data_IF_901755832769
#
_entry.id   IF_901755832769
#
_cell.length_a   1.000
_cell.length_b   1.000
_cell.length_c   1.000
_cell.angle_alpha   90.00
_cell.angle_beta   90.00
_cell.angle_gamma   90.00
#
_symmetry.space_group_name_H-M   'P 1'
#
loop_
_entity.id
_entity.type
_entity.pdbx_description
1 polymer ?
#
# COMPACT_ATOMS: atom_id res chain seq x y z
N UNK A 1 -15.78 -5.24 2.89
CA UNK A 1 -15.08 -5.65 2.11
C UNK A 1 -13.68 -5.38 1.64
N UNK A 2 -13.25 -4.27 2.07
CA UNK A 2 -11.45 -4.13 1.94
C UNK A 2 -10.87 -4.57 3.40
N UNK A 3 -11.69 -5.18 4.40
CA UNK A 3 -10.80 -6.00 5.66
C UNK A 3 -9.92 -7.28 4.62
N UNK A 4 -10.60 -7.72 3.30
CA UNK A 4 -9.32 -9.12 3.10
C UNK A 4 -8.28 -8.47 2.33
N UNK A 5 -8.07 -7.06 1.93
CA UNK A 5 -6.81 -6.66 1.09
C UNK A 5 -5.72 -6.62 2.37
N UNK A 6 -5.77 -6.96 3.72
CA UNK A 6 -4.70 -6.87 5.29
C UNK A 6 -4.11 -7.84 4.68
N UNK A 7 -2.44 -7.54 4.49
CA UNK A 7 -1.08 -7.96 4.18
C UNK A 7 -1.25 -8.52 3.03
N UNK A 8 -1.99 -7.98 2.38
CA UNK A 8 -1.53 -7.89 0.64
C UNK A 8 -0.30 -7.38 -0.18
N UNK A 9 0.24 -7.67 -0.51
CA UNK A 9 1.16 -7.11 -1.70
C UNK A 9 0.54 -6.52 -2.98
N UNK A 10 0.99 -5.07 -2.47
CA UNK A 10 0.17 -4.13 -3.71
C UNK A 10 1.37 -3.53 -4.73
N UNK A 11 0.99 -3.07 -6.05
CA UNK A 11 1.84 -2.40 -6.97
C UNK A 11 1.38 -0.90 -6.73
N UNK A 12 2.50 -0.18 -6.21
CA UNK A 12 2.09 1.29 -6.25
C UNK A 12 2.11 2.13 -7.71
N UNK A 13 1.26 2.78 -7.95
CA UNK A 13 1.05 2.97 -9.41
C UNK A 13 0.25 4.39 -9.78
N UNK A 14 0.68 5.15 -10.15
CA UNK A 14 0.42 6.62 -10.85
C UNK A 14 -0.33 6.23 -11.92
N UNK A 15 -1.69 6.80 -12.09
CA UNK A 15 -3.09 6.44 -12.84
C UNK A 15 -2.78 8.24 -13.58
N UNK A 16 -2.61 8.43 -14.54
CA UNK A 16 -2.48 9.82 -15.19
C UNK A 16 -4.21 10.73 -15.69
N UNK A 17 -5.35 9.37 -14.96
CA UNK A 17 -6.71 9.29 -15.27
C UNK A 17 -7.46 9.91 -14.16
N UNK A 18 -7.90 10.74 -14.14
CA UNK A 18 -9.26 11.61 -12.82
C UNK A 18 -10.02 10.74 -12.93
N UNK A 19 -10.24 9.82 -11.53
CA UNK A 19 -11.13 8.77 -11.52
C UNK A 19 -12.13 9.49 -10.45
N UNK A 20 -13.47 9.70 -10.62
CA UNK A 20 -13.94 10.71 -9.66
C UNK A 20 -14.56 9.67 -8.56
N UNK A 21 -14.20 9.71 -7.13
CA UNK A 21 -14.29 9.34 -6.26
C UNK A 21 -15.45 9.78 -5.47
N UNK A 22 -16.80 9.49 -4.89
CA UNK A 22 -17.43 10.25 -3.90
C UNK A 22 -17.06 9.95 -2.54
N UNK A 23 -15.71 10.24 -2.07
CA UNK A 23 -14.65 10.04 -0.61
C UNK A 23 -14.52 8.81 -0.06
N UNK A 24 -14.44 7.75 -1.04
CA UNK A 24 -13.76 6.31 -0.49
C UNK A 24 -12.85 6.02 -2.31
N UNK A 25 -12.08 4.92 -1.45
CA UNK A 25 -11.42 4.16 -2.73
C UNK A 25 -12.34 3.57 -4.00
N UNK A 26 -12.08 4.21 -5.17
CA UNK A 26 -12.83 3.84 -6.02
C UNK A 26 -12.17 2.10 -6.76
N UNK A 27 -12.63 0.60 -6.94
CA UNK A 27 -11.95 -0.16 -7.51
C UNK A 27 -12.47 0.11 -9.34
N UNK A 28 -11.17 0.21 -9.38
CA UNK A 28 -11.33 -0.03 -11.18
C UNK A 28 -11.87 -1.38 -11.83
N UNK A 29 -12.75 -1.22 -12.70
CA UNK A 29 -13.23 -2.33 -13.38
C UNK A 29 -12.21 -3.21 -13.97
N UNK A 30 -11.03 -2.44 -14.29
CA UNK A 30 -10.04 -2.94 -15.68
C UNK A 30 -8.74 -2.32 -14.63
N UNK A 31 -7.51 -3.26 -14.53
CA UNK A 31 -6.57 -2.58 -14.54
C UNK A 31 -6.29 -1.83 -15.83
N UNK A 32 -6.02 -0.43 -15.84
CA UNK A 32 -5.56 0.51 -16.91
C UNK A 32 -3.55 0.19 -16.81
N UNK A 33 -3.33 0.08 -17.75
CA UNK A 33 -1.87 0.27 -17.72
C UNK A 33 -0.81 1.33 -17.39
N UNK A 34 -0.47 1.93 -16.37
CA UNK A 34 -0.13 2.99 -15.52
C UNK A 34 1.57 2.83 -15.33
N UNK A 35 2.36 3.27 -14.91
CA UNK A 35 3.51 3.60 -14.78
C UNK A 35 3.83 2.38 -12.76
N UNK A 36 4.13 1.34 -12.63
CA UNK A 36 4.65 0.77 -11.50
C UNK A 36 5.96 1.76 -11.31
N UNK A 37 5.67 2.03 -10.01
CA UNK A 37 6.74 2.80 -9.34
C UNK A 37 7.50 1.76 -8.32
N UNK A 38 6.92 0.85 -7.84
CA UNK A 38 7.29 -0.01 -6.82
C UNK A 38 5.99 -0.80 -6.24
N UNK A 39 6.61 -1.65 -5.18
CA UNK A 39 5.39 -2.19 -4.66
C UNK A 39 5.27 -1.60 -2.93
N UNK A 40 4.36 -2.66 -2.28
CA UNK A 40 4.04 -2.09 -0.87
C UNK A 40 3.49 -3.20 -0.34
N UNK A 41 3.74 -3.43 1.11
CA UNK A 41 2.93 -4.46 2.06
C UNK A 41 1.55 -3.49 2.50
N UNK A 42 0.36 -3.80 2.37
CA UNK A 42 -0.47 -2.95 3.13
C UNK A 42 -1.05 -3.40 4.65
N UNK A 43 -0.78 -2.52 5.91
CA UNK A 43 -0.49 -3.39 6.70
C UNK A 43 -2.16 -2.99 7.46
N UNK A 44 -2.72 -2.40 6.95
CA UNK A 44 -4.37 -1.98 7.05
C UNK A 44 -4.66 -0.60 6.63
N UNK A 45 -6.14 -0.83 6.67
CA UNK A 45 -6.69 0.15 6.09
C UNK A 45 -8.07 0.56 7.46
N UNK A 46 -7.95 2.22 7.16
CA UNK A 46 -8.98 2.61 8.16
C UNK A 46 -9.87 3.47 7.31
N UNK A 47 -11.13 2.76 6.89
CA UNK A 47 -12.38 3.50 5.79
C UNK A 47 -13.15 4.71 6.84
N UNK A 48 -13.06 4.66 8.25
CA UNK A 48 -13.58 5.86 8.83
C UNK A 48 -12.61 6.96 8.16
N UNK A 49 -11.11 7.13 8.81
CA UNK A 49 -10.17 7.98 8.25
C UNK A 49 -9.98 8.05 6.76
N UNK A 50 -10.38 7.42 6.10
CA UNK A 50 -9.71 7.50 4.44
C UNK A 50 -8.53 6.90 4.29
N UNK A 51 -7.63 6.17 5.07
CA UNK A 51 -6.17 5.82 5.31
C UNK A 51 -5.83 4.61 4.95
N UNK A 52 -4.61 4.22 4.48
CA UNK A 52 -3.94 3.56 4.01
C UNK A 52 -2.72 3.58 4.55
N UNK A 53 -2.70 2.35 5.90
CA UNK A 53 -0.84 2.00 6.23
C UNK A 53 -0.37 0.89 5.64
N UNK A 54 0.94 1.68 4.89
CA UNK A 54 1.56 0.91 3.56
C UNK A 54 2.84 0.69 4.34
N UNK A 55 3.56 -0.22 4.16
CA UNK A 55 5.00 -0.71 4.31
C UNK A 55 5.31 -0.61 2.71
N UNK A 56 6.57 0.08 2.90
CA UNK A 56 7.12 0.41 0.76
C UNK A 56 8.33 1.04 1.17
N UNK A 57 9.60 0.45 0.33
CA UNK A 57 11.10 0.93 0.36
C UNK A 57 10.62 1.90 -0.86
N UNK A 58 9.82 2.32 -1.48
CA UNK A 58 9.94 3.75 -2.36
C UNK A 58 9.52 4.97 -1.62
N UNK A 59 10.67 5.54 -2.02
CA UNK A 59 11.26 6.73 -1.43
C UNK A 59 9.69 7.98 -1.16
N UNK A 60 9.41 8.74 -0.29
CA UNK A 60 8.01 9.95 -0.35
C UNK A 60 7.70 10.76 -1.29
N UNK A 61 9.20 11.06 -2.06
CA UNK A 61 9.09 11.87 -2.97
C UNK A 61 8.49 11.25 -4.07
N UNK A 62 8.54 10.11 -4.69
CA UNK A 62 7.98 9.40 -5.29
C UNK A 62 6.55 8.74 -4.73
N UNK A 63 7.04 8.89 -3.27
CA UNK A 63 4.66 7.99 -2.95
C UNK A 63 4.19 9.11 -3.42
N UNK A 64 4.39 10.33 -3.08
CA UNK A 64 3.62 11.23 -3.03
C UNK A 64 2.70 11.58 -4.65
N UNK A 65 3.04 10.84 -5.46
CA UNK A 65 2.88 10.34 -6.92
C UNK A 65 1.79 9.43 -6.90
N UNK A 66 1.53 8.71 -6.09
CA UNK A 66 0.90 7.55 -6.25
C UNK A 66 -0.34 7.59 -5.71
N UNK A 67 -1.06 7.01 -6.84
CA UNK A 67 -3.03 7.27 -6.20
C UNK A 67 -3.53 6.53 -6.63
N UNK A 68 -3.16 5.35 -7.12
CA UNK A 68 -3.31 4.09 -7.35
C UNK A 68 -2.89 3.30 -6.68
N UNK A 69 -3.54 1.99 -6.32
CA UNK A 69 -3.28 0.70 -5.68
C UNK A 69 -3.78 -0.53 -6.48
N UNK A 70 -2.56 -1.24 -6.80
CA UNK A 70 -2.60 -2.41 -7.65
C UNK A 70 -2.58 -3.65 -6.68
N UNK A 71 -4.28 -4.05 -6.57
CA UNK A 71 -4.05 -5.16 -5.53
C UNK A 71 -3.65 -6.71 -5.95
N UNK A 72 -2.02 -7.09 -5.52
CA UNK A 72 -1.70 -8.21 -6.02
C UNK A 72 -2.57 -9.29 -5.52
N UNK A 73 -2.29 -10.97 -6.29
CA UNK A 73 -3.05 -12.32 -5.93
C UNK A 73 -2.27 -12.74 -5.10
N UNK A 74 -0.68 -12.33 -4.10
CA UNK A 74 0.36 -12.67 -3.77
C UNK A 74 -0.03 -12.54 -2.14
N UNK A 75 -0.61 -13.20 -1.71
CA UNK A 75 -0.74 -13.52 -0.61
C UNK A 75 0.68 -13.55 0.49
N UNK A 76 0.79 -12.76 1.23
CA UNK A 76 2.15 -13.14 2.15
C UNK A 76 1.92 -14.06 3.38
N UNK A 77 3.51 -14.80 3.43
CA UNK A 77 3.49 -16.18 4.01
C UNK A 77 2.87 -15.64 5.69
N UNK A 78 1.98 -16.03 6.60
CA UNK A 78 1.74 -15.42 7.36
C UNK A 78 2.84 -15.19 8.53
N UNK A 79 4.15 -16.03 8.66
CA UNK A 79 5.04 -15.62 9.71
C UNK A 79 5.88 -14.61 9.21
N UNK A 80 5.60 -13.87 8.04
CA UNK A 80 6.21 -11.98 7.90
C UNK A 80 5.28 -11.52 9.12
N UNK A 81 4.27 -11.79 9.24
CA UNK A 81 3.65 -10.60 10.46
C UNK A 81 3.44 -11.46 11.04
N UNK A 82 3.45 -12.50 11.55
CA UNK A 82 3.37 -12.98 12.95
C UNK A 82 4.34 -13.57 13.77
N UNK A 83 5.51 -14.21 13.31
CA UNK A 83 6.70 -14.18 13.49
C UNK A 83 7.83 -13.20 14.28
N UNK A 84 7.38 -11.86 14.46
CA UNK A 84 8.09 -10.80 14.60
C UNK A 84 8.71 -11.41 16.33
N UNK A 85 9.35 -11.72 16.67
CA UNK A 85 10.35 -11.75 18.08
C UNK A 85 10.11 -10.59 18.71
N UNK A 86 10.17 -11.14 19.75
CA UNK A 86 9.47 -9.99 20.72
C UNK A 86 10.90 -9.22 21.11
N UNK A 87 12.05 -9.35 20.59
CA UNK A 87 12.99 -8.17 20.41
C UNK A 87 12.60 -7.11 19.87
N UNK A 88 13.33 -5.74 21.13
CA UNK A 88 12.65 -4.46 20.29
C UNK A 88 13.16 -3.74 19.36
N UNK A 89 12.71 -4.34 18.16
CA UNK A 89 13.36 -3.71 16.70
C UNK A 89 12.50 -2.69 16.33
N UNK A 90 12.77 -1.41 17.07
CA UNK A 90 12.69 -0.28 16.98
C UNK A 90 14.36 0.46 16.20
N UNK A 91 15.07 -0.38 15.23
CA UNK A 91 15.57 0.39 15.04
C UNK A 91 15.42 1.48 13.51
N UNK A 92 14.65 2.68 14.41
CA UNK A 92 15.16 3.91 13.99
C UNK A 92 16.26 3.60 13.18
N UNK A 93 16.28 3.47 11.98
CA UNK A 93 17.75 4.58 10.90
C UNK A 93 16.79 5.47 10.48
N UNK A 94 16.69 6.73 11.62
CA UNK A 94 16.89 7.94 10.91
C UNK A 94 17.45 8.43 10.35
N UNK A 95 18.33 7.99 8.91
CA UNK A 95 18.82 9.20 8.09
C UNK A 95 17.98 9.34 6.81
N UNK A 96 17.05 10.85 7.50
CA UNK A 96 16.87 11.42 6.47
C UNK A 96 17.55 12.83 6.76
N UNK A 97 18.15 13.47 5.86
CA UNK A 97 19.12 14.74 5.75
C UNK A 97 17.76 15.81 5.78
#
# INVERSE_FOLDING_TARGET
>A
MFYAANASLVGLCCLGEKVSSRGGPVLLSQAPICPCVGFGVLRGIDMGRGLYFLLTPVEPSVLRKVNCLLLGAVSLPACILTTQVRRPLCSFTTRYP
#
